data_IF_540419599166
#
_entry.id   IF_540419599166
#
_cell.length_a   1.000
_cell.length_b   1.000
_cell.length_c   1.000
_cell.angle_alpha   90.00
_cell.angle_beta   90.00
_cell.angle_gamma   90.00
#
_symmetry.space_group_name_H-M   'P 1'
#
loop_
_entity.id
_entity.type
_entity.pdbx_description
1 polymer ?
#
# COMPACT_ATOMS: atom_id res chain seq x y z
N UNK A 1 -5.99 -21.92 -18.47
CA UNK A 1 -5.41 -20.42 -18.26
C UNK A 1 -4.10 -20.38 -18.43
N UNK A 2 -3.51 -20.07 -19.81
CA UNK A 2 -2.45 -19.15 -19.84
C UNK A 2 -1.87 -18.36 -20.17
N UNK A 3 -0.54 -17.32 -19.65
CA UNK A 3 -0.20 -16.46 -20.32
C UNK A 3 1.29 -16.31 -20.96
N UNK A 4 1.01 -15.71 -21.85
CA UNK A 4 2.14 -15.14 -22.44
C UNK A 4 2.98 -14.10 -22.07
N UNK A 5 4.77 -14.75 -22.26
CA UNK A 5 5.11 -14.10 -21.48
C UNK A 5 6.26 -13.41 -23.13
N UNK A 6 6.47 -12.16 -22.35
CA UNK A 6 7.45 -11.13 -23.31
C UNK A 6 9.26 -12.19 -23.11
N UNK A 7 10.11 -11.78 -24.18
CA UNK A 7 11.56 -12.09 -24.45
C UNK A 7 12.59 -11.98 -23.35
N UNK A 8 11.94 -10.82 -22.62
CA UNK A 8 12.66 -10.52 -21.15
C UNK A 8 11.51 -11.41 -19.53
N UNK A 9 10.64 -12.02 -20.40
CA UNK A 9 9.97 -13.09 -18.90
C UNK A 9 8.77 -12.20 -18.62
N UNK A 10 8.53 -11.23 -18.77
CA UNK A 10 7.52 -10.32 -18.34
C UNK A 10 6.10 -11.02 -18.61
N UNK A 11 5.09 -10.68 -17.94
CA UNK A 11 3.37 -11.22 -18.67
C UNK A 11 3.07 -9.79 -19.41
N UNK A 12 2.42 -10.60 -20.20
CA UNK A 12 1.16 -10.06 -21.48
C UNK A 12 0.47 -8.65 -21.29
N UNK A 13 -0.15 -9.01 -20.16
CA UNK A 13 -1.22 -8.06 -19.92
C UNK A 13 -0.05 -6.85 -19.16
N UNK A 14 -0.47 -5.29 -19.72
CA UNK A 14 0.21 -4.45 -19.97
C UNK A 14 -1.20 -3.34 -19.21
N UNK A 15 -0.92 -2.88 -18.75
CA UNK A 15 -1.87 -1.60 -17.88
C UNK A 15 -1.40 -0.31 -18.65
N UNK A 16 -2.42 0.14 -18.87
CA UNK A 16 -2.50 1.65 -20.08
C UNK A 16 -1.91 2.50 -19.06
N UNK A 17 -0.82 3.47 -19.00
CA UNK A 17 -0.62 4.77 -17.95
C UNK A 17 -1.35 5.24 -17.81
N UNK A 18 -2.44 5.34 -16.56
CA UNK A 18 -3.09 5.78 -16.12
C UNK A 18 -2.80 7.22 -15.60
N UNK A 19 -3.71 8.18 -16.37
CA UNK A 19 -2.87 9.86 -15.97
C UNK A 19 -2.88 9.99 -14.14
N UNK A 20 -1.67 10.14 -13.93
CA UNK A 20 -1.55 9.74 -12.16
C UNK A 20 -2.31 11.03 -11.35
N UNK A 21 -2.80 12.03 -12.22
CA UNK A 21 -3.04 12.88 -11.67
C UNK A 21 -4.90 13.11 -11.44
N UNK A 22 -5.04 13.58 -9.74
CA UNK A 22 -6.86 13.53 -9.48
C UNK A 22 -7.04 14.30 -10.37
N UNK A 23 -8.08 14.11 -11.11
CA UNK A 23 -9.68 14.88 -12.16
C UNK A 23 -10.56 15.78 -10.52
N UNK A 24 -10.26 15.14 -9.34
CA UNK A 24 -10.70 15.25 -8.32
C UNK A 24 -10.85 16.52 -7.65
N UNK A 25 -11.82 17.65 -7.39
CA UNK A 25 -11.75 18.99 -7.16
C UNK A 25 -11.01 19.33 -5.55
N UNK A 26 -10.68 18.26 -4.78
CA UNK A 26 -9.77 18.23 -3.70
C UNK A 26 -8.82 17.40 -3.82
N UNK A 27 -7.56 17.40 -3.75
CA UNK A 27 -6.46 16.92 -3.55
C UNK A 27 -6.43 15.81 -2.66
N UNK A 28 -6.19 14.67 -2.34
CA UNK A 28 -6.00 13.48 -1.98
C UNK A 28 -4.55 14.26 -0.48
N UNK A 29 -4.73 13.56 0.34
CA UNK A 29 -3.25 13.86 1.34
C UNK A 29 -2.31 13.24 0.68
N UNK A 30 -0.99 12.90 1.02
CA UNK A 30 0.33 12.64 0.52
C UNK A 30 0.14 11.23 0.50
N UNK A 31 -0.54 10.78 2.31
CA UNK A 31 0.15 8.94 2.27
C UNK A 31 -1.42 8.60 1.59
N UNK A 32 -1.67 8.97 1.28
CA UNK A 32 -2.88 8.39 0.27
C UNK A 32 -2.34 7.96 -0.83
N UNK A 33 -1.32 8.47 -1.44
CA UNK A 33 -0.57 8.04 -2.62
C UNK A 33 0.95 7.16 -2.26
N UNK A 34 1.11 8.21 -1.17
CA UNK A 34 2.51 7.89 -0.75
C UNK A 34 2.58 6.67 0.26
N UNK A 35 1.69 6.11 0.65
CA UNK A 35 1.43 4.63 2.13
C UNK A 35 1.10 3.89 1.08
N UNK A 36 0.31 4.11 -0.08
CA UNK A 36 -0.44 2.97 -0.63
C UNK A 36 -0.01 2.24 -1.65
N UNK A 37 0.32 0.60 -1.69
CA UNK A 37 0.92 -0.23 -2.36
C UNK A 37 0.49 -0.37 -3.45
N UNK A 38 -0.95 -0.18 -4.45
CA UNK A 38 -0.97 -0.10 -5.62
C UNK A 38 -0.47 1.16 -6.07
N UNK A 39 -0.40 2.66 -5.62
CA UNK A 39 0.39 3.98 -6.25
C UNK A 39 1.73 3.53 -6.18
N UNK A 40 2.61 2.53 -5.51
CA UNK A 40 3.80 2.25 -5.93
C UNK A 40 4.19 0.93 -6.54
N UNK A 41 3.05 0.42 -7.20
CA UNK A 41 3.01 -0.80 -8.10
C UNK A 41 2.99 -2.35 -7.25
N UNK A 42 2.98 -2.50 -5.98
CA UNK A 42 2.74 -3.94 -5.11
C UNK A 42 1.25 -4.37 -5.44
N UNK A 43 0.44 -3.30 -6.15
CA UNK A 43 -1.08 -3.34 -6.24
C UNK A 43 -1.71 -3.66 -5.11
N UNK A 44 -3.22 -3.56 -5.48
CA UNK A 44 -4.25 -3.52 -4.56
C UNK A 44 -4.13 -4.76 -3.23
N UNK A 45 -3.32 -6.06 -3.38
CA UNK A 45 -3.48 -7.07 -2.90
C UNK A 45 -1.92 -7.35 -2.02
N UNK A 46 -1.36 -6.50 -2.27
CA UNK A 46 0.30 -6.65 -1.54
C UNK A 46 0.47 -5.60 -0.72
N UNK A 47 -0.61 -4.80 0.27
CA UNK A 47 -0.29 -4.05 1.16
C UNK A 47 0.89 -5.07 2.25
N UNK A 48 1.83 -4.33 3.02
CA UNK A 48 2.55 -4.75 4.02
C UNK A 48 1.99 -5.91 5.08
N UNK A 49 0.46 -6.05 5.12
CA UNK A 49 -0.44 -6.20 6.50
C UNK A 49 -0.96 -7.02 5.50
N UNK A 50 -1.35 -7.24 4.25
CA UNK A 50 -2.10 -7.91 3.47
C UNK A 50 -1.15 -9.02 3.24
N UNK A 51 0.34 -8.87 2.87
CA UNK A 51 1.27 -9.74 2.54
C UNK A 51 1.49 -10.46 4.07
N UNK A 52 1.64 -9.99 5.31
CA UNK A 52 1.69 -10.62 6.45
C UNK A 52 0.45 -11.85 6.43
N UNK A 53 -0.79 -11.46 6.21
CA UNK A 53 -2.04 -12.16 6.43
C UNK A 53 -2.46 -13.15 5.60
N UNK A 54 -1.76 -12.88 4.02
CA UNK A 54 -2.15 -13.61 2.85
C UNK A 54 -1.32 -14.72 2.24
N UNK A 55 0.25 -13.89 2.84
CA UNK A 55 1.51 -14.36 2.13
C UNK A 55 0.98 -14.03 0.74
N UNK A 56 0.87 -14.69 -0.52
CA UNK A 56 0.93 -14.36 -1.78
C UNK A 56 -0.13 -14.61 -2.29
N UNK A 57 -1.01 -15.18 -1.83
CA UNK A 57 -2.93 -15.38 -1.99
C UNK A 57 -3.21 -13.77 -2.12
N UNK A 58 -4.04 -13.84 -3.48
CA UNK A 58 -4.88 -12.83 -3.86
C UNK A 58 -5.72 -12.66 -2.67
N UNK A 59 -5.97 -11.40 -2.39
CA UNK A 59 -6.87 -10.91 -1.55
C UNK A 59 -8.48 -10.59 -2.03
N UNK A 60 -9.56 -11.84 -1.82
CA UNK A 60 -11.01 -11.67 -1.88
C UNK A 60 -11.74 -10.60 -1.10
N UNK A 61 -12.39 -9.53 -1.84
CA UNK A 61 -13.16 -9.28 -0.96
C UNK A 61 -14.88 -9.47 -1.04
N UNK A 62 -15.33 -9.71 -0.43
CA UNK A 62 -16.69 -9.92 -0.36
C UNK A 62 -17.62 -8.88 -0.73
N UNK A 63 -18.46 -8.16 -1.61
CA UNK A 63 -19.25 -6.90 -1.75
C UNK A 63 -20.48 -7.56 -2.20
N UNK A 64 -20.83 -8.86 -1.37
CA UNK A 64 -21.99 -9.25 -1.23
C UNK A 64 -23.23 -8.16 -0.79
N UNK A 65 -22.43 -7.48 0.35
CA UNK A 65 -23.11 -6.45 1.49
C UNK A 65 -22.08 -5.35 0.72
N UNK A 66 -22.24 -4.18 0.08
CA UNK A 66 -21.76 -3.06 -0.03
C UNK A 66 -21.90 -2.01 -0.13
N UNK A 67 -21.10 -0.51 0.44
CA UNK A 67 -21.27 0.75 0.56
C UNK A 67 -22.81 1.35 -0.04
N UNK A 68 -22.70 0.62 -1.25
CA UNK A 68 -23.76 1.22 -2.20
C UNK A 68 -25.03 0.29 -2.62
N UNK A 69 -25.14 -0.68 -1.08
CA UNK A 69 -26.27 -1.95 -1.51
C UNK A 69 -25.75 -3.07 -1.55
N UNK A 70 -27.10 -4.08 -0.75
CA UNK A 70 -26.09 -4.91 -1.42
C UNK A 70 -26.98 -5.73 -2.87
N UNK A 71 -25.89 -7.01 -3.24
CA UNK A 71 -26.46 -7.69 -4.54
C UNK A 71 -27.50 -8.35 -4.57
N UNK A 72 -28.57 -7.88 -5.18
CA UNK A 72 -29.53 -8.64 -4.62
C UNK A 72 -29.66 -10.32 -5.29
N UNK A 73 -30.38 -11.04 -4.47
CA UNK A 73 -30.44 -12.54 -4.49
C UNK A 73 -29.38 -13.11 -4.04
N UNK A 74 -27.87 -12.71 -3.69
CA UNK A 74 -26.72 -13.15 -3.45
C UNK A 74 -26.51 -13.12 -1.92
N UNK A 75 -26.08 -14.35 -1.33
CA UNK A 75 -26.19 -15.08 -0.19
C UNK A 75 -24.66 -15.01 0.26
N UNK A 76 -23.42 -15.31 -0.58
CA UNK A 76 -22.17 -15.02 -0.42
C UNK A 76 -21.36 -14.57 -1.60
N UNK A 77 -19.98 -13.76 -1.34
CA UNK A 77 -19.26 -13.49 -2.66
C UNK A 77 -18.93 -14.66 -3.23
N UNK A 78 -18.52 -14.15 -4.77
CA UNK A 78 -18.16 -15.19 -5.72
C UNK A 78 -16.99 -14.56 -6.16
N UNK A 79 -15.91 -15.05 -7.11
CA UNK A 79 -15.23 -14.51 -7.80
C UNK A 79 -15.82 -14.50 -9.34
N UNK A 80 -16.25 -13.15 -9.85
CA UNK A 80 -16.30 -13.21 -11.15
C UNK A 80 -15.41 -13.39 -12.15
N UNK A 81 -14.19 -12.90 -11.74
CA UNK A 81 -13.16 -13.52 -12.58
C UNK A 81 -12.49 -14.57 -12.08
N UNK A 82 -12.62 -15.86 -12.93
CA UNK A 82 -11.63 -16.98 -12.36
C UNK A 82 -10.30 -16.75 -11.91
N UNK A 83 -9.50 -17.00 -10.94
CA UNK A 83 -8.10 -16.84 -11.08
C UNK A 83 -6.92 -17.79 -12.01
N UNK A 84 -6.31 -17.02 -12.95
CA UNK A 84 -5.14 -17.34 -13.43
C UNK A 84 -4.06 -18.41 -13.29
N UNK A 85 -4.37 -19.63 -13.05
CA UNK A 85 -3.33 -20.50 -12.60
C UNK A 85 -1.62 -20.19 -12.66
N UNK A 86 -1.25 -19.58 -13.56
CA UNK A 86 0.17 -18.69 -14.08
C UNK A 86 0.67 -17.87 -13.89
N UNK A 87 -0.78 -17.14 -13.31
CA UNK A 87 -0.69 -15.88 -12.81
C UNK A 87 -1.14 -15.33 -11.17
N UNK A 88 -0.41 -15.93 -10.70
CA UNK A 88 -0.48 -15.66 -8.99
C UNK A 88 -0.27 -14.39 -8.47
N UNK A 89 -0.28 -13.51 -9.28
CA UNK A 89 -0.52 -12.12 -8.64
C UNK A 89 -1.58 -11.31 -8.95
N UNK A 90 -1.85 -10.26 -8.29
CA UNK A 90 -3.22 -9.10 -8.91
C UNK A 90 -2.69 -8.39 -10.30
N UNK A 91 -3.45 -8.11 -10.66
CA UNK A 91 -3.84 -8.02 -12.06
C UNK A 91 -2.73 -6.04 -12.48
N UNK A 92 -3.43 -5.96 -11.17
CA UNK A 92 -2.51 -4.35 -10.96
C UNK A 92 -1.44 -4.29 -10.17
N UNK A 93 -0.38 -5.70 -9.92
CA UNK A 93 0.65 -5.08 -9.48
C UNK A 93 1.40 -5.35 -10.44
N UNK A 94 2.70 -4.54 -10.52
CA UNK A 94 3.58 -3.97 -11.57
C UNK A 94 5.01 -4.73 -11.25
N UNK A 95 5.35 -4.83 -9.73
CA UNK A 95 6.64 -5.03 -9.27
C UNK A 95 6.56 -6.13 -7.79
N UNK A 96 7.21 -6.88 -7.76
CA UNK A 96 7.65 -7.54 -6.53
C UNK A 96 8.17 -6.62 -5.47
N UNK A 97 7.98 -7.30 -4.03
CA UNK A 97 8.66 -6.21 -2.89
C UNK A 97 10.43 -6.46 -3.78
N UNK A 98 10.78 -7.64 -4.00
CA UNK A 98 12.24 -7.13 -4.62
C UNK A 98 12.49 -6.74 -6.05
N UNK A 99 11.95 -5.73 -6.03
CA UNK A 99 12.39 -5.22 -7.62
C UNK A 99 12.23 -6.15 -8.52
N UNK A 100 12.08 -6.89 -8.46
CA UNK A 100 11.23 -8.12 -10.32
C UNK A 100 10.11 -7.08 -10.57
N UNK A 101 9.72 -6.78 -11.94
CA UNK A 101 8.70 -6.00 -12.87
C UNK A 101 8.23 -7.80 -13.43
N UNK A 102 6.67 -7.63 -13.34
CA UNK A 102 5.94 -8.66 -13.32
C UNK A 102 5.06 -8.31 -14.78
N UNK A 103 4.68 -6.89 -14.91
CA UNK A 103 4.52 -6.80 -16.57
C UNK A 103 4.90 -5.78 -17.36
N UNK A 104 4.44 -6.13 -18.49
CA UNK A 104 4.94 -5.40 -19.54
C UNK A 104 4.48 -4.07 -19.17
N UNK A 105 5.45 -3.12 -19.93
CA UNK A 105 5.20 -1.55 -19.88
C UNK A 105 5.05 -1.28 -21.58
N UNK A 106 4.27 -0.35 -21.83
CA UNK A 106 4.37 0.21 -22.80
C UNK A 106 5.17 0.72 -23.76
N UNK A 107 5.61 1.92 -22.81
CA UNK A 107 7.01 2.80 -23.05
C UNK A 107 7.66 2.77 -21.61
N UNK A 108 9.22 3.00 -21.95
CA UNK A 108 10.63 2.68 -20.70
C UNK A 108 10.38 3.71 -19.86
N UNK A 109 9.68 5.18 -19.72
CA UNK A 109 9.51 6.03 -19.03
C UNK A 109 7.60 5.55 -18.49
N UNK A 110 7.24 4.49 -18.56
CA UNK A 110 6.14 3.99 -17.68
C UNK A 110 6.73 2.75 -16.88
N UNK A 111 7.87 2.91 -16.76
CA UNK A 111 8.52 1.25 -15.81
C UNK A 111 7.86 1.78 -14.20
N UNK A 112 7.48 0.64 -13.69
CA UNK A 112 7.66 0.64 -11.87
C UNK A 112 9.27 1.47 -11.36
N UNK A 113 8.83 2.22 -10.57
CA UNK A 113 9.58 2.81 -9.60
C UNK A 113 10.48 2.01 -9.10
N UNK A 114 12.36 1.94 -9.81
CA UNK A 114 12.77 0.99 -8.71
C UNK A 114 13.33 0.87 -7.71
N UNK A 115 13.96 0.45 -6.88
CA UNK A 115 14.10 -0.04 -5.30
C UNK A 115 14.61 1.07 -4.84
N UNK A 116 15.49 1.59 -5.35
CA UNK A 116 15.69 3.26 -4.50
C UNK A 116 14.90 4.51 -4.31
N UNK A 117 14.10 4.25 -5.51
CA UNK A 117 12.65 5.29 -5.82
C UNK A 117 11.54 5.07 -4.59
N UNK A 118 11.20 3.95 -4.35
CA UNK A 118 10.50 3.19 -3.78
C UNK A 118 10.66 3.20 -2.71
N UNK A 119 12.20 3.21 -2.12
CA UNK A 119 12.83 3.03 -0.47
C UNK A 119 12.52 4.62 -0.29
N UNK A 120 12.36 5.57 -1.06
CA UNK A 120 12.31 7.20 -0.52
C UNK A 120 10.69 7.21 -0.48
N UNK A 121 10.00 7.05 -1.27
CA UNK A 121 8.26 6.93 -1.37
C UNK A 121 8.04 6.40 0.06
N UNK A 122 8.32 5.14 0.21
CA UNK A 122 7.45 4.06 1.11
C UNK A 122 8.10 4.66 2.56
N UNK A 123 9.07 5.32 2.35
CA UNK A 123 10.04 6.31 4.02
C UNK A 123 9.38 7.41 4.26
N UNK A 124 8.79 7.90 3.30
CA UNK A 124 8.47 9.11 3.56
C UNK A 124 7.19 9.38 4.47
N UNK A 125 5.72 8.59 3.41
CA UNK A 125 4.62 8.37 3.85
C UNK A 125 4.23 7.69 5.23
N UNK A 126 5.10 6.82 5.75
CA UNK A 126 5.03 6.54 7.06
C UNK A 126 5.37 7.21 8.07
N UNK A 127 6.59 8.01 7.71
CA UNK A 127 6.53 9.12 9.24
C UNK A 127 6.00 10.28 9.23
N UNK A 128 5.39 10.94 8.12
CA UNK A 128 4.60 12.58 8.35
C UNK A 128 3.36 12.11 8.90
N UNK A 129 2.77 10.80 9.25
CA UNK A 129 1.59 10.61 9.58
C UNK A 129 1.61 10.38 11.32
N UNK A 130 3.01 10.57 12.26
CA UNK A 130 2.86 10.53 13.46
C UNK A 130 3.54 12.44 13.21
N UNK A 131 4.49 12.59 12.40
CA UNK A 131 5.09 13.90 12.06
C UNK A 131 4.20 15.15 11.72
N UNK A 132 2.83 14.94 11.04
CA UNK A 132 1.95 16.30 10.81
C UNK A 132 1.91 17.13 11.63
N UNK A 133 2.29 17.16 12.80
CA UNK A 133 2.01 18.09 14.19
C UNK A 133 3.45 18.98 14.41
N UNK A 134 4.82 18.21 13.96
CA UNK A 134 5.86 18.83 13.75
C UNK A 134 5.10 20.74 13.81
N UNK A 135 6.33 21.05 15.38
CA UNK A 135 6.29 22.76 15.82
C UNK A 135 4.90 23.21 15.81
N UNK A 136 3.75 22.37 15.88
CA UNK A 136 2.78 22.30 16.82
C UNK A 136 2.79 22.32 18.58
N UNK A 137 2.10 23.29 19.58
CA UNK A 137 2.08 23.21 21.21
C UNK A 137 2.30 21.51 21.31
N UNK A 138 1.29 20.70 20.85
CA UNK A 138 1.26 19.60 20.82
C UNK A 138 2.40 18.99 20.74
N UNK A 139 3.58 18.64 19.61
CA UNK A 139 4.37 18.11 19.47
C UNK A 139 5.31 18.42 19.83
N UNK A 140 5.67 19.41 20.69
CA UNK A 140 6.30 20.17 22.41
C UNK A 140 5.93 19.58 23.64
N UNK A 141 4.87 19.11 23.57
CA UNK A 141 4.25 18.46 24.81
C UNK A 141 5.13 16.76 24.78
N UNK A 142 4.90 16.35 23.65
CA UNK A 142 5.41 15.56 23.19
C UNK A 142 6.94 14.93 23.41
N UNK A 143 7.86 16.20 22.73
CA UNK A 143 8.96 15.84 22.63
C UNK A 143 9.48 16.05 24.55
N UNK A 144 8.44 17.28 25.02
CA UNK A 144 9.50 17.22 26.47
C UNK A 144 8.82 16.10 27.40
N UNK A 145 7.81 15.24 27.26
CA UNK A 145 7.27 14.13 27.71
C UNK A 145 8.32 12.68 27.69
N UNK A 146 8.68 12.71 26.12
CA UNK A 146 9.24 11.38 26.09
C UNK A 146 10.89 11.71 25.14
N UNK A 147 11.27 12.48 25.32
CA UNK A 147 12.28 13.17 24.53
C UNK A 147 12.66 13.23 23.09
N UNK A 148 13.74 13.71 22.45
CA UNK A 148 13.88 13.45 21.14
C UNK A 148 14.77 12.58 20.25
N UNK A 149 14.00 11.60 19.50
CA UNK A 149 14.99 10.23 18.97
C UNK A 149 16.04 10.92 18.37
N UNK A 150 17.43 10.71 18.18
CA UNK A 150 18.58 11.12 17.47
C UNK A 150 18.80 9.52 17.16
N UNK A 151 18.53 8.60 17.17
CA UNK A 151 18.45 7.67 16.55
C UNK A 151 17.32 7.05 16.13
N UNK A 152 17.66 5.47 14.99
CA UNK A 152 16.16 4.92 14.57
C UNK A 152 15.94 3.70 16.25
N UNK A 153 16.71 3.33 16.95
CA UNK A 153 16.24 2.59 18.43
C UNK A 153 15.46 3.55 19.24
N UNK A 154 15.87 4.63 19.77
CA UNK A 154 15.70 5.90 20.68
C UNK A 154 14.22 5.52 19.93
N UNK A 155 14.03 6.57 18.63
CA UNK A 155 12.97 6.61 18.03
C UNK A 155 12.00 5.53 18.32
N UNK A 156 12.58 3.99 17.85
CA UNK A 156 11.33 2.77 18.11
C UNK A 156 11.16 2.55 20.06
N UNK A 157 12.01 2.82 20.87
CA UNK A 157 11.82 2.47 22.08
C UNK A 157 10.34 4.14 22.83
N UNK A 158 10.87 5.62 22.32
CA UNK A 158 9.78 6.38 22.17
C UNK A 158 8.45 5.92 22.01
N UNK A 159 8.60 5.82 20.76
CA UNK A 159 7.28 5.26 19.80
C UNK A 159 6.68 4.30 20.88
N UNK A 160 6.99 2.90 21.44
CA UNK A 160 6.92 2.13 22.09
C UNK A 160 6.64 2.40 23.08
N UNK A 161 6.90 3.39 24.06
CA UNK A 161 6.05 3.80 25.56
C UNK A 161 4.96 4.97 25.18
N UNK A 162 4.85 5.71 24.70
CA UNK A 162 3.74 6.76 23.72
C UNK A 162 2.32 5.65 23.33
N UNK A 163 2.71 4.80 22.97
CA UNK A 163 1.84 3.39 22.65
C UNK A 163 1.27 3.02 23.85
N UNK A 164 1.78 2.46 24.64
CA UNK A 164 1.98 1.79 25.55
C UNK A 164 0.73 2.76 26.83
N UNK A 165 1.29 3.92 27.24
CA UNK A 165 0.95 5.21 27.58
C UNK A 165 -0.72 5.23 27.34
N UNK A 166 -1.08 5.10 26.30
CA UNK A 166 -2.04 5.47 25.33
C UNK A 166 -3.28 4.29 25.50
N UNK A 167 -2.60 2.83 25.73
CA UNK A 167 -3.03 1.63 25.46
C UNK A 167 -3.53 1.50 27.24
N UNK A 168 -2.71 2.06 27.98
CA UNK A 168 -3.14 2.16 29.51
C UNK A 168 -4.63 3.38 30.06
N UNK A 169 -4.49 3.89 29.37
CA UNK A 169 -5.62 5.00 28.96
C UNK A 169 -6.47 4.65 28.64
N UNK A 170 -6.65 3.99 27.47
CA UNK A 170 -8.10 3.42 26.97
C UNK A 170 -8.55 1.85 27.37
N UNK A 171 -8.29 1.67 28.45
CA UNK A 171 -8.40 0.48 29.38
C UNK A 171 -9.88 1.38 30.06
N UNK A 172 -11.11 1.71 29.55
CA UNK A 172 -12.03 1.39 30.57
C UNK A 172 -12.69 -0.18 30.27
#
# INVERSE_FOLDING_TARGET
NSIYKTSSGDNTPTLSPLQPHSISLVSRTCENCHTDPKAIGYGTANSRSSYKLLGDEPMFQNLSHGIYGDIPGIKRGDWQVPKIKQFPYALDQLITRSGKELQNMPLLEDRPLNKKERALVEREGLCIGCHQYNGTEGWHKIIETYGRAETPKQHDEIMSEAIKSLMKRARF
#
